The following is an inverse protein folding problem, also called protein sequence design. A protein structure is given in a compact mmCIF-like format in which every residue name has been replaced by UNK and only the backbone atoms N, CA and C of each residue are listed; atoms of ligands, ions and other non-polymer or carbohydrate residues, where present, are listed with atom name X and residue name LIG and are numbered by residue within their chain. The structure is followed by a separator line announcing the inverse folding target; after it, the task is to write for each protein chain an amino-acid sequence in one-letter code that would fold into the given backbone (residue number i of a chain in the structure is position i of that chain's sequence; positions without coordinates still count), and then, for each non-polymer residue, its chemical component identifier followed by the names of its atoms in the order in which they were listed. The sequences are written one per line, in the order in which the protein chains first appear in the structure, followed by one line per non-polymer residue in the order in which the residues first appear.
data_IF_110214154974
#
_entry.id   IF_110214154974
#
_cell.length_a   1.000
_cell.length_b   1.000
_cell.length_c   1.000
_cell.angle_alpha   90.00
_cell.angle_beta   90.00
_cell.angle_gamma   90.00
#
_symmetry.space_group_name_H-M   'P 1'
#
loop_
_entity.id
_entity.type
_entity.pdbx_description
1 polymer ?
#
# COMPACT_ATOMS: atom_id res chain seq x y z
N UNK A 1 -9.10 5.15 -32.05
CA UNK A 1 -9.42 6.45 -31.01
C UNK A 1 -9.90 6.15 -29.85
N UNK A 2 -8.87 6.17 -29.29
CA UNK A 2 -9.26 5.62 -27.79
C UNK A 2 -10.18 7.13 -27.10
N UNK A 3 -11.06 6.92 -26.66
CA UNK A 3 -11.51 7.73 -25.78
C UNK A 3 -11.32 8.33 -24.36
N UNK A 4 -10.66 9.36 -24.08
CA UNK A 4 -10.30 10.03 -22.85
C UNK A 4 -11.33 9.68 -21.99
N UNK A 5 -12.50 8.95 -21.24
CA UNK A 5 -13.54 8.96 -20.91
C UNK A 5 -13.24 10.23 -19.48
N UNK A 6 -12.16 10.03 -18.96
CA UNK A 6 -11.62 10.68 -17.29
C UNK A 6 -10.87 11.75 -17.46
N UNK A 7 -10.25 12.65 -17.95
CA UNK A 7 -9.30 13.41 -17.61
C UNK A 7 -9.48 14.53 -17.24
N UNK A 8 -10.79 15.01 -16.49
CA UNK A 8 -10.58 16.08 -15.49
C UNK A 8 -11.65 15.32 -14.13
N UNK A 9 -11.06 13.68 -13.93
CA UNK A 9 -11.53 12.97 -13.01
C UNK A 9 -10.50 13.62 -11.60
N UNK A 10 -11.02 14.03 -10.43
CA UNK A 10 -10.47 14.48 -9.45
C UNK A 10 -10.82 13.52 -8.19
N UNK A 11 -11.61 13.12 -8.26
CA UNK A 11 -12.05 12.12 -7.01
C UNK A 11 -12.54 10.24 -7.77
N UNK A 12 -11.80 9.45 -7.75
CA UNK A 12 -12.77 8.51 -7.83
C UNK A 12 -12.61 7.38 -6.83
N UNK A 13 -13.76 7.46 -6.59
CA UNK A 13 -14.41 6.39 -5.08
C UNK A 13 -14.81 5.29 -5.80
N UNK A 14 -13.87 4.02 -5.30
CA UNK A 14 -14.69 2.64 -5.40
C UNK A 14 -14.87 1.83 -4.08
N UNK A 15 -14.69 2.29 -2.71
CA UNK A 15 -15.16 2.25 -2.00
C UNK A 15 -16.05 1.15 -1.56
N UNK A 16 -17.31 0.80 -2.74
CA UNK A 16 -18.13 -0.32 -2.66
C UNK A 16 -17.98 -0.96 -3.98
N UNK A 17 -17.22 -0.72 -4.35
CA UNK A 17 -17.53 -1.68 -5.87
C UNK A 17 -17.04 -3.60 -5.28
N UNK A 18 -17.94 -3.87 -5.28
CA UNK A 18 -17.63 -5.55 -5.21
C UNK A 18 -17.25 -6.16 -6.61
N UNK A 19 -16.83 -5.53 -7.53
CA UNK A 19 -16.99 -6.34 -9.07
C UNK A 19 -15.63 -6.29 -9.50
N UNK A 20 -14.83 -5.29 -8.81
CA UNK A 20 -13.68 -5.11 -9.15
C UNK A 20 -12.59 -6.63 -9.77
N UNK A 21 -12.81 -6.73 -11.07
CA UNK A 21 -12.04 -8.57 -11.23
C UNK A 21 -11.01 -8.07 -11.85
N UNK A 22 -10.34 -6.66 -12.25
CA UNK A 22 -9.10 -6.31 -12.51
C UNK A 22 -8.30 -4.96 -11.89
N UNK A 23 -7.07 -5.01 -11.76
CA UNK A 23 -6.75 -3.32 -11.20
C UNK A 23 -7.35 -2.04 -12.70
N UNK A 24 -7.46 -1.60 -11.98
CA UNK A 24 -7.95 -0.37 -12.81
C UNK A 24 -6.39 0.37 -13.31
N UNK A 25 -6.38 0.77 -14.38
CA UNK A 25 -5.17 1.56 -14.82
C UNK A 25 -5.01 2.75 -14.82
N UNK A 26 -4.90 3.77 -13.46
CA UNK A 26 -4.65 5.05 -13.26
C UNK A 26 -4.00 5.62 -13.85
N UNK A 27 -3.14 5.47 -14.92
CA UNK A 27 -2.30 6.04 -16.12
C UNK A 27 -3.22 6.86 -16.90
N UNK A 28 -4.57 6.59 -16.83
CA UNK A 28 -5.70 7.53 -17.85
C UNK A 28 -6.59 8.46 -17.06
N UNK A 29 -5.84 8.59 -15.64
CA UNK A 29 -6.50 9.74 -15.15
C UNK A 29 -5.95 10.66 -14.38
N UNK A 30 -5.23 11.63 -15.24
CA UNK A 30 -4.33 12.77 -14.77
C UNK A 30 -4.45 13.73 -14.28
N UNK A 31 -5.73 13.43 -13.86
CA UNK A 31 -6.25 15.11 -13.00
C UNK A 31 -6.19 14.49 -11.43
N UNK A 32 -6.52 13.13 -11.07
CA UNK A 32 -6.63 12.49 -9.74
C UNK A 32 -6.10 12.57 -8.64
N UNK A 33 -7.04 13.54 -7.74
CA UNK A 33 -6.20 14.27 -6.55
C UNK A 33 -6.48 13.30 -5.21
N UNK A 34 -7.78 12.75 -5.29
CA UNK A 34 -8.43 11.77 -4.38
C UNK A 34 -9.00 10.39 -4.61
N UNK A 35 -8.47 9.08 -4.40
CA UNK A 35 -8.22 8.09 -4.25
C UNK A 35 -8.83 7.11 -3.23
N UNK A 36 -10.70 6.81 -3.13
CA UNK A 36 -11.01 6.08 -2.30
C UNK A 36 -11.46 4.84 -2.48
N UNK A 37 -10.71 3.90 -1.95
CA UNK A 37 -10.45 2.58 -1.96
C UNK A 37 -11.07 1.34 -0.78
N UNK A 38 -11.84 1.74 -0.11
CA UNK A 38 -12.41 0.57 0.98
C UNK A 38 -12.60 -0.84 1.18
N UNK A 39 -13.40 -0.77 -0.80
CA UNK A 39 -13.80 -2.51 -0.96
C UNK A 39 -12.48 -3.09 -1.75
N UNK A 40 -12.12 -1.80 -2.45
CA UNK A 40 -10.75 -1.96 -3.64
C UNK A 40 -9.58 -3.30 -3.08
N UNK A 41 -9.10 -2.64 -1.47
CA UNK A 41 -7.98 -3.30 -1.10
C UNK A 41 -8.58 -4.54 -0.47
N UNK A 42 -9.94 -5.06 -0.52
CA UNK A 42 -10.28 -6.41 -0.05
C UNK A 42 -10.33 -7.08 -1.66
N UNK A 43 -10.53 -6.90 -1.96
CA UNK A 43 -10.66 -7.50 -3.36
C UNK A 43 -8.89 -7.54 -4.22
N UNK A 44 -7.94 -6.43 -4.07
CA UNK A 44 -7.05 -6.26 -4.64
C UNK A 44 -5.54 -7.09 -3.58
N UNK A 45 -6.00 -7.56 -2.51
CA UNK A 45 -5.18 -8.16 -1.88
C UNK A 45 -4.93 -9.81 -2.21
N UNK A 46 -5.75 -10.00 -3.08
CA UNK A 46 -5.94 -11.43 -3.50
C UNK A 46 -5.18 -11.71 -5.02
N UNK A 47 -4.56 -10.04 -5.50
CA UNK A 47 -3.78 -10.00 -6.65
C UNK A 47 -2.14 -10.24 -6.66
N UNK A 48 -1.41 -11.05 -7.02
CA UNK A 48 -0.22 -11.15 -6.92
C UNK A 48 0.86 -9.77 -7.78
N UNK A 49 0.15 -8.66 -8.15
CA UNK A 49 1.28 -7.01 -7.87
C UNK A 49 1.18 -6.09 -7.39
N UNK A 50 2.34 -5.29 -7.04
CA UNK A 50 2.23 -4.22 -6.53
C UNK A 50 1.56 -3.18 -7.42
N UNK A 51 0.67 -2.09 -6.36
CA UNK A 51 0.49 -1.13 -7.57
C UNK A 51 1.60 0.42 -6.96
N UNK A 52 2.07 0.98 -8.31
CA UNK A 52 2.67 2.34 -7.74
C UNK A 52 2.14 3.46 -8.00
N UNK A 53 1.90 4.33 -6.86
CA UNK A 53 0.82 5.57 -7.00
C UNK A 53 1.87 6.61 -6.85
N UNK A 54 2.20 7.86 -7.83
CA UNK A 54 3.26 8.92 -7.48
C UNK A 54 2.04 10.02 -6.83
N UNK A 55 2.78 10.49 -5.91
CA UNK A 55 2.05 11.76 -4.78
C UNK A 55 2.90 13.00 -5.48
N UNK A 56 2.13 14.16 -5.20
CA UNK A 56 3.29 15.58 -4.74
C UNK A 56 3.63 15.28 -3.35
N UNK A 57 3.13 15.17 -2.53
CA UNK A 57 3.16 14.53 -0.70
C UNK A 57 2.32 13.24 -0.36
N UNK A 58 2.89 13.45 0.66
CA UNK A 58 2.74 11.96 1.64
C UNK A 58 1.16 12.13 2.37
N UNK A 59 0.28 11.39 2.26
CA UNK A 59 -0.69 11.52 3.18
C UNK A 59 -0.52 11.64 4.56
N UNK A 60 -0.99 13.00 5.32
CA UNK A 60 -0.37 13.19 6.71
C UNK A 60 -0.68 12.00 7.44
N UNK A 61 -1.69 10.91 7.65
CA UNK A 61 -1.83 10.22 8.64
C UNK A 61 -0.48 8.98 8.25
N UNK A 62 -0.23 9.20 7.49
CA UNK A 62 1.59 8.17 7.10
C UNK A 62 2.67 8.77 8.27
N UNK A 63 2.75 7.99 8.84
CA UNK A 63 3.94 8.35 9.79
C UNK A 63 5.23 8.14 9.24
N UNK A 64 5.96 9.23 8.64
CA UNK A 64 7.02 9.21 8.06
C UNK A 64 8.07 9.03 9.12
N UNK A 65 9.41 8.27 8.25
CA UNK A 65 10.72 7.35 9.37
C UNK A 65 11.48 8.24 8.43
N UNK A 66 12.43 9.04 9.15
CA UNK A 66 13.85 9.89 8.16
C UNK A 66 14.56 8.71 8.56
N UNK A 67 15.24 8.01 7.43
CA UNK A 67 16.39 7.35 7.70
C UNK A 67 17.79 7.84 7.29
N UNK A 68 18.68 6.92 7.22
CA UNK A 68 20.26 7.54 7.49
C UNK A 68 20.63 7.55 6.02
N UNK A 69 21.56 8.57 5.74
CA UNK A 69 21.80 9.05 4.34
C UNK A 69 22.69 8.18 3.10
N UNK A 70 22.69 6.75 3.73
CA UNK A 70 23.74 5.46 3.46
C UNK A 70 22.50 4.27 3.32
N UNK A 71 21.97 4.25 3.75
CA UNK A 71 21.04 3.25 3.31
C UNK A 71 19.71 3.04 4.81
N UNK A 72 18.53 2.58 3.82
CA UNK A 72 17.32 3.10 4.52
C UNK A 72 16.76 1.95 5.15
N UNK A 73 16.81 1.71 6.32
CA UNK A 73 16.26 0.45 7.03
C UNK A 73 14.96 1.49 7.82
N UNK A 74 13.61 0.45 8.01
CA UNK A 74 12.31 0.74 8.65
C UNK A 74 12.19 -0.42 9.44
N UNK A 75 11.76 -0.07 10.27
CA UNK A 75 11.05 -1.76 10.96
C UNK A 75 9.38 -1.18 11.30
N UNK A 76 8.59 -1.92 11.48
CA UNK A 76 7.06 -1.97 12.60
C UNK A 76 6.61 -3.72 12.95
N UNK A 77 6.74 -2.67 14.14
CA UNK A 77 6.47 -3.67 15.35
C UNK A 77 4.58 -4.20 14.87
N UNK A 78 4.49 -6.17 14.55
CA UNK A 78 2.98 -6.31 14.60
C UNK A 78 2.46 -6.27 16.16
N UNK A 79 1.24 -5.74 15.73
CA UNK A 79 0.62 -6.50 16.80
C UNK A 79 -0.01 -8.19 17.49
N UNK A 80 -0.68 -8.79 18.32
CA UNK A 80 -0.93 -9.85 18.13
C UNK A 80 -2.02 -10.28 17.70
N UNK A 81 -2.17 -11.31 16.76
CA UNK A 81 -3.21 -11.67 15.83
C UNK A 81 -3.43 -11.52 14.79
N UNK A 82 -2.64 -10.64 14.34
CA UNK A 82 -3.56 -9.45 12.77
C UNK A 82 -3.31 -9.70 11.34
N UNK A 83 -2.66 -11.24 11.63
CA UNK A 83 -2.58 -12.09 10.31
C UNK A 83 -4.35 -12.21 9.38
N UNK A 84 -5.38 -12.49 10.33
CA UNK A 84 -6.49 -12.67 9.79
C UNK A 84 -7.12 -11.25 9.56
N UNK A 85 -6.84 -10.80 9.57
CA UNK A 85 -7.45 -9.33 8.75
C UNK A 85 -6.58 -8.46 7.98
N UNK A 86 -5.40 -8.88 7.92
CA UNK A 86 -4.42 -8.39 7.35
C UNK A 86 -4.52 -8.56 5.60
N UNK A 87 -4.64 -7.29 5.14
CA UNK A 87 -4.83 -7.21 3.40
C UNK A 87 -3.83 -6.86 2.71
N UNK A 88 -2.90 -6.00 3.40
CA UNK A 88 -1.55 -5.48 2.87
C UNK A 88 -0.55 -4.47 3.71
N UNK A 89 -0.29 -3.56 2.40
CA UNK A 89 0.48 -2.44 3.11
C UNK A 89 1.11 -1.48 1.82
N UNK A 90 0.97 -0.53 2.78
CA UNK A 90 1.05 0.73 1.98
C UNK A 90 2.81 1.21 2.20
N UNK A 91 4.03 1.20 1.73
CA UNK A 91 5.15 1.53 1.23
C UNK A 91 5.17 2.86 0.99
N UNK A 92 5.88 4.11 1.81
CA UNK A 92 6.41 5.05 0.75
C UNK A 92 7.63 5.25 1.16
N UNK A 93 8.27 5.99 -0.59
CA UNK A 93 9.52 6.18 -0.53
C UNK A 93 9.88 7.72 -1.32
N UNK A 94 10.53 8.16 -0.22
CA UNK A 94 11.13 9.73 -1.08
C UNK A 94 12.72 9.48 -1.30
N UNK A 95 13.30 8.98 -2.03
CA UNK A 95 14.16 8.85 -2.55
C UNK A 95 15.04 10.20 -3.56
N UNK A 96 16.06 10.37 -3.11
CA UNK A 96 17.00 11.53 -3.85
C UNK A 96 17.57 10.66 -5.25
N UNK A 97 17.41 9.65 -5.21
CA UNK A 97 17.98 8.96 -6.50
C UNK A 97 16.75 8.21 -7.60
N UNK A 98 16.98 7.96 -8.50
CA UNK A 98 15.90 7.86 -9.94
C UNK A 98 15.47 6.66 -9.75
N UNK A 99 15.92 5.40 -8.99
CA UNK A 99 15.80 4.05 -8.32
C UNK A 99 15.78 3.83 -6.84
N UNK A 100 14.82 2.99 -6.27
CA UNK A 100 15.16 2.37 -5.53
C UNK A 100 14.94 0.69 -5.69
N UNK A 101 16.09 0.10 -5.31
CA UNK A 101 15.84 -1.31 -4.80
C UNK A 101 15.29 -1.44 -2.92
N UNK A 102 14.25 -2.21 -2.86
CA UNK A 102 14.00 -2.44 -1.36
C UNK A 102 13.03 -3.54 -1.33
N UNK A 103 13.14 -4.26 -0.09
CA UNK A 103 13.17 -5.56 0.11
C UNK A 103 12.49 -5.33 1.38
N UNK A 104 11.26 -6.50 2.02
CA UNK A 104 10.45 -6.73 2.96
C UNK A 104 11.00 -8.11 3.25
N UNK A 105 10.86 -8.03 4.55
CA UNK A 105 10.76 -9.52 5.69
C UNK A 105 10.42 -9.22 6.64
N UNK A 106 9.96 -10.53 7.69
CA UNK A 106 9.28 -10.75 8.51
C UNK A 106 10.13 -11.76 9.44
N UNK A 107 9.66 -11.65 10.72
CA UNK A 107 10.64 -12.23 11.52
C UNK A 107 10.10 -13.76 11.72
N UNK A 108 9.13 -14.34 10.86
CA UNK A 108 8.93 -16.03 10.83
C UNK A 108 9.27 -16.37 9.95
N UNK A 109 9.70 -15.73 9.13
CA UNK A 109 9.80 -16.75 7.48
C UNK A 109 11.56 -15.83 6.69
N UNK A 110 11.92 -16.85 6.60
CA UNK A 110 12.65 -16.77 5.59
C UNK A 110 13.19 -15.80 4.62
N UNK A 111 11.25 -16.10 3.97
CA UNK A 111 11.06 -15.00 2.73
C UNK A 111 11.37 -13.88 2.85
N UNK A 112 12.14 -13.43 1.90
CA UNK A 112 12.59 -12.13 1.28
C UNK A 112 11.94 -11.56 0.18
N UNK A 113 10.72 -10.92 0.38
CA UNK A 113 10.36 -9.93 -1.12
C UNK A 113 11.06 -8.57 -1.73
N UNK A 114 11.68 -8.97 -3.01
CA UNK A 114 12.21 -7.76 -3.41
C UNK A 114 11.68 -7.18 -4.60
N UNK A 115 11.98 -6.06 -4.81
CA UNK A 115 10.93 -5.63 -5.78
C UNK A 115 11.87 -3.45 -5.75
N UNK A 116 11.83 -2.95 -7.42
CA UNK A 116 12.27 -1.69 -7.36
C UNK A 116 11.42 -0.84 -8.07
N UNK A 117 11.30 -0.02 -7.52
CA UNK A 117 10.89 1.78 -7.74
C UNK A 117 11.24 2.52 -8.80
N UNK A 118 10.75 3.48 -9.87
CA UNK A 118 11.23 4.84 -10.30
C UNK A 118 11.28 5.87 -9.10
N UNK A 119 11.93 6.14 -8.79
CA UNK A 119 11.62 7.42 -7.99
C UNK A 119 12.44 8.79 -8.61
N UNK A 120 11.36 9.68 -9.20
CA UNK A 120 11.51 11.01 -9.87
C UNK A 120 11.72 11.90 -8.89
N UNK A 121 13.24 12.72 -8.68
CA UNK A 121 13.67 13.44 -8.32
C UNK A 121 12.95 14.36 -6.93
N UNK A 122 13.32 13.20 -5.66
CA UNK A 122 12.48 13.79 -4.67
C UNK A 122 10.90 13.67 -4.66
N UNK A 123 10.63 13.06 -5.31
CA UNK A 123 9.05 13.57 -4.92
C UNK A 123 8.46 11.82 -4.49
N UNK A 124 8.11 12.20 -3.55
CA UNK A 124 6.61 11.11 -3.06
C UNK A 124 6.47 9.92 -3.67
N UNK A 125 6.28 8.77 -3.27
CA UNK A 125 6.39 7.71 -3.92
C UNK A 125 5.28 6.81 -3.16
N UNK A 126 4.45 6.02 -3.28
CA UNK A 126 3.24 4.95 -2.47
C UNK A 126 3.19 3.85 -3.25
N UNK A 127 3.55 2.63 -2.67
CA UNK A 127 3.48 1.05 -3.12
C UNK A 127 2.79 0.38 -2.27
N UNK A 128 1.57 -0.01 -2.88
CA UNK A 128 0.46 -1.09 -2.89
C UNK A 128 0.55 -2.31 -2.26
N UNK A 129 1.39 -2.99 -1.50
CA UNK A 129 1.77 -4.01 -1.47
C UNK A 129 0.54 -5.63 -0.91
N UNK A 130 -0.22 -5.89 -1.66
CA UNK A 130 -1.25 -6.91 -1.48
C UNK A 130 -0.53 -8.08 -0.61
N UNK A 131 -1.29 -8.66 0.36
CA UNK A 131 -0.90 -9.94 0.94
C UNK A 131 -0.48 -10.99 -0.13
N UNK A 132 -1.45 -11.43 -0.96
CA UNK A 132 -0.56 -12.46 -1.47
C UNK A 132 0.58 -12.16 -2.26
N UNK A 133 0.89 -11.20 -2.20
CA UNK A 133 2.50 -11.16 -2.51
C UNK A 133 3.29 -11.16 -1.29
N UNK A 134 3.27 -10.03 -0.17
CA UNK A 134 3.70 -10.46 1.24
C UNK A 134 2.76 -10.45 2.35
N UNK A 135 2.63 -11.53 2.98
CA UNK A 135 2.04 -11.88 3.74
C UNK A 135 2.17 -12.00 5.13
N UNK A 136 1.63 -11.77 6.39
CA UNK A 136 2.04 -11.51 7.75
C UNK A 136 1.04 -13.08 8.53
N UNK A 137 2.14 -13.55 9.33
CA UNK A 137 1.54 -14.52 10.31
C UNK A 137 1.24 -14.83 11.64
N UNK A 138 0.44 -15.65 12.13
CA UNK A 138 0.51 -15.42 13.29
C UNK A 138 1.83 -16.00 14.09
N UNK A 139 2.40 -14.66 14.73
CA UNK A 139 3.86 -14.75 15.13
C UNK A 139 4.95 -13.77 14.04
N UNK A 140 4.81 -13.66 13.55
CA UNK A 140 5.58 -12.40 13.21
C UNK A 140 5.38 -11.53 14.23
N UNK A 141 6.39 -10.65 14.78
CA UNK A 141 6.18 -9.57 15.88
C UNK A 141 6.66 -8.12 15.04
N UNK A 142 7.61 -8.34 13.90
CA UNK A 142 8.04 -7.13 13.14
C UNK A 142 7.68 -7.18 11.43
N UNK A 143 7.94 -6.35 10.83
CA UNK A 143 8.26 -6.02 9.35
C UNK A 143 9.28 -5.35 9.44
N UNK A 144 10.38 -5.52 8.56
CA UNK A 144 11.19 -4.84 8.28
C UNK A 144 11.58 -4.57 6.92
N UNK A 145 11.70 -3.23 6.26
CA UNK A 145 11.68 -2.29 5.26
C UNK A 145 12.87 -1.90 5.22
N UNK A 146 13.91 -2.44 4.10
CA UNK A 146 15.02 -2.39 3.98
C UNK A 146 15.19 -1.80 2.47
N UNK A 147 16.01 -0.86 2.29
CA UNK A 147 16.41 0.11 0.93
C UNK A 147 17.89 0.31 0.73
N UNK A 148 18.58 0.20 -0.75
CA UNK A 148 19.90 0.27 -1.00
C UNK A 148 20.16 1.90 -0.61
N UNK A 149 19.29 2.28 -0.74
CA UNK A 149 19.78 4.44 -1.05
C UNK A 149 19.06 4.76 0.29
N UNK A 150 19.63 5.59 1.09
CA UNK A 150 18.56 6.32 2.18
C UNK A 150 17.30 7.34 1.59
N UNK A 151 16.71 7.43 2.73
CA UNK A 151 15.33 8.18 2.29
C UNK A 151 14.48 8.31 2.96
N UNK A 152 13.21 9.17 2.67
CA UNK A 152 12.16 8.73 3.59
C UNK A 152 11.54 8.10 3.35
N UNK A 153 10.94 6.82 4.70
CA UNK A 153 10.50 6.00 4.32
C UNK A 153 9.33 5.33 5.68
N UNK A 154 7.86 5.05 5.07
CA UNK A 154 6.98 4.50 5.90
C UNK A 154 6.61 3.52 5.37
N UNK A 155 5.63 2.35 6.26
CA UNK A 155 5.05 1.41 6.51
C UNK A 155 3.92 1.83 7.05
N UNK A 156 2.49 1.62 6.26
CA UNK A 156 1.23 1.49 6.87
C UNK A 156 0.45 0.08 6.83
N UNK A 157 0.08 0.07 7.39
CA UNK A 157 -0.83 -1.95 7.38
C UNK A 157 -2.18 -1.49 7.25
N UNK A 158 -2.77 -2.47 6.11
CA UNK A 158 -4.36 -2.26 6.02
C UNK A 158 -5.05 -3.75 6.30
N UNK A 159 -6.01 -3.43 7.14
CA UNK A 159 -6.85 -4.40 7.69
C UNK A 159 -8.10 -4.28 7.47
N UNK A 160 -8.86 -5.12 7.02
CA UNK A 160 -9.99 -5.43 6.63
C UNK A 160 -10.86 -4.66 8.26
N UNK A 161 -12.00 -3.95 7.71
CA UNK A 161 -12.48 -2.75 8.44
C UNK A 161 -13.83 -4.07 9.13
N UNK A 162 -14.03 -4.90 10.38
CA UNK A 162 -15.15 -5.55 10.74
C UNK A 162 -16.31 -4.47 10.56
N UNK A 163 -17.40 -5.07 9.71
CA UNK A 163 -18.33 -3.96 9.59
C UNK A 163 -19.31 -5.07 10.54
N UNK A 164 -19.73 -4.05 11.63
CA UNK A 164 -21.19 -4.33 12.62
C UNK A 164 -22.02 -4.67 11.76
N UNK A 165 -22.60 -5.69 11.39
CA UNK A 165 -23.67 -6.28 10.69
C UNK A 165 -24.64 -5.77 11.34
N UNK A 166 -25.00 -4.53 11.62
CA UNK A 166 -26.78 -4.05 12.37
C UNK A 166 -27.62 -4.65 11.87
N UNK A 167 -28.09 -6.38 11.79
CA UNK A 167 -29.07 -7.37 11.93
C UNK A 167 -29.59 -7.04 13.37
N UNK A 168 -29.86 -5.83 13.48
CA UNK A 168 -31.44 -5.51 14.25
C UNK A 168 -32.15 -7.15 14.03
N UNK A 169 -32.19 -8.02 14.47
CA UNK A 169 -33.15 -8.74 14.67
C UNK A 169 -34.48 -7.81 15.29
N UNK A 170 -35.60 -7.59 14.30
CA UNK A 170 -36.77 -7.33 14.67
C UNK A 170 -37.25 -8.61 15.05
N UNK A 171 -37.17 -9.23 16.01
CA UNK A 171 -38.52 -9.80 16.99
C UNK A 171 -39.26 -8.95 17.61
N UNK A 172 -40.41 -8.54 17.15
CA UNK A 172 -41.64 -8.82 17.90
C UNK A 172 -42.99 -8.37 17.20
#
# INVERSE_FOLDING_TARGET
MVPHVFENLKTLDMSLSEDLITTPDFTKLPCLETLILKSFFQIYSEFGNPIQISSTEFPVWIRITQSSLYTGSMSLDLLVNVSCHFLGMILCFKSWDWSTYYSLKNTTSDFIWRDSVNCSNNKPLMVIVPRSIFSVKDGDDRIELTTEFGGTLAIHLLYKTEEHDNTTANED
#
